data_IF_491218669815
#
_entry.id   IF_491218669815
#
_cell.length_a   1.000
_cell.length_b   1.000
_cell.length_c   1.000
_cell.angle_alpha   90.00
_cell.angle_beta   90.00
_cell.angle_gamma   90.00
#
_symmetry.space_group_name_H-M   'P 1'
#
loop_
_entity.id
_entity.type
_entity.pdbx_description
1 polymer ?
#
# COMPACT_ATOMS: atom_id res chain seq x y z
N UNK A 1 52.10 3.87 -39.17
CA UNK A 1 50.62 3.75 -39.62
C UNK A 1 49.45 3.79 -37.78
N UNK A 2 49.66 4.70 -37.84
CA UNK A 2 48.97 4.92 -36.41
C UNK A 2 47.75 6.48 -36.90
N UNK A 3 46.70 6.28 -36.94
CA UNK A 3 45.87 7.41 -37.63
C UNK A 3 45.15 7.98 -36.23
N UNK A 4 45.86 9.34 -35.81
CA UNK A 4 45.38 10.41 -35.29
C UNK A 4 43.90 10.96 -35.60
N UNK A 5 42.94 10.73 -34.59
CA UNK A 5 41.19 11.48 -34.65
C UNK A 5 41.61 12.61 -34.34
N UNK A 6 41.00 14.16 -34.14
CA UNK A 6 41.30 15.06 -32.93
C UNK A 6 39.94 14.95 -31.84
N UNK A 7 40.07 15.42 -31.67
CA UNK A 7 39.06 16.05 -30.02
C UNK A 7 37.83 16.63 -30.43
N UNK A 8 36.80 16.24 -30.08
CA UNK A 8 35.23 17.57 -30.35
C UNK A 8 35.28 18.27 -29.06
N UNK A 9 35.43 19.32 -28.40
CA UNK A 9 34.39 19.41 -27.06
C UNK A 9 32.91 19.23 -26.93
N UNK A 10 32.62 18.94 -25.98
CA UNK A 10 31.42 19.01 -25.94
C UNK A 10 30.72 20.41 -25.29
N UNK A 11 29.79 20.77 -25.88
CA UNK A 11 29.01 21.82 -25.35
C UNK A 11 27.86 21.50 -24.91
N UNK A 12 28.02 22.31 -23.32
CA UNK A 12 27.08 22.10 -22.32
C UNK A 12 25.30 23.31 -22.69
N UNK A 13 24.64 22.74 -23.31
CA UNK A 13 23.31 23.35 -23.29
C UNK A 13 22.16 23.32 -22.06
N UNK A 14 22.63 24.44 -21.10
CA UNK A 14 21.63 24.57 -20.50
C UNK A 14 19.99 24.88 -20.56
N UNK A 15 19.41 23.69 -20.74
CA UNK A 15 17.91 23.72 -20.85
C UNK A 15 17.10 24.81 -19.49
N UNK A 16 17.34 26.02 -19.75
CA UNK A 16 15.99 26.33 -18.99
C UNK A 16 14.51 25.65 -18.81
N UNK A 17 13.92 25.40 -17.78
CA UNK A 17 12.77 24.26 -17.40
C UNK A 17 11.61 26.14 -17.24
N UNK A 18 10.94 26.40 -18.37
CA UNK A 18 9.66 26.95 -18.04
C UNK A 18 8.33 25.95 -17.36
N UNK A 19 8.10 26.59 -16.43
CA UNK A 19 6.60 25.80 -15.67
C UNK A 19 5.60 25.11 -16.49
N UNK A 20 5.33 24.06 -17.35
CA UNK A 20 4.06 23.72 -18.05
C UNK A 20 3.17 23.12 -17.06
N UNK A 21 2.09 24.27 -16.89
CA UNK A 21 0.49 24.09 -16.41
C UNK A 21 -0.33 22.96 -16.78
N UNK A 22 0.17 21.80 -16.08
CA UNK A 22 -0.68 20.80 -16.43
C UNK A 22 -2.23 21.03 -15.87
N UNK A 23 -2.87 21.51 -16.95
CA UNK A 23 -4.69 20.57 -16.47
C UNK A 23 -4.95 19.70 -15.99
N UNK A 24 -5.32 19.70 -14.87
CA UNK A 24 -5.58 18.25 -14.24
C UNK A 24 -6.92 18.06 -14.66
N UNK A 25 -6.64 16.81 -15.19
CA UNK A 25 -8.03 15.97 -15.48
C UNK A 25 -8.68 15.42 -14.30
N UNK A 26 -9.89 15.92 -14.31
CA UNK A 26 -10.90 15.45 -13.18
C UNK A 26 -11.93 14.63 -14.02
N UNK A 27 -11.54 13.27 -13.69
CA UNK A 27 -12.20 11.65 -14.31
C UNK A 27 -12.61 11.18 -12.77
N UNK A 28 -13.39 11.69 -11.90
CA UNK A 28 -13.72 10.82 -10.74
C UNK A 28 -14.94 10.06 -11.73
N UNK A 29 -14.90 8.93 -11.11
CA UNK A 29 -16.36 8.37 -11.10
C UNK A 29 -17.75 8.84 -10.54
N UNK A 30 -18.45 9.16 -11.41
CA UNK A 30 -19.76 9.79 -11.16
C UNK A 30 -20.83 9.26 -9.93
N UNK A 31 -20.48 9.33 -8.57
CA UNK A 31 -20.91 8.93 -7.57
C UNK A 31 -21.83 9.83 -6.89
N UNK A 32 -22.03 11.32 -7.77
CA UNK A 32 -23.22 11.44 -7.19
C UNK A 32 -24.23 11.52 -7.12
N UNK A 33 -24.84 10.43 -6.62
CA UNK A 33 -26.24 9.95 -5.72
C UNK A 33 -25.81 11.10 -4.83
N UNK A 34 -26.90 12.15 -4.58
CA UNK A 34 -27.01 12.73 -3.47
C UNK A 34 -27.68 12.32 -2.12
N UNK A 35 -27.37 11.52 -1.22
CA UNK A 35 -27.92 11.08 -0.18
C UNK A 35 -28.14 11.67 0.38
N UNK A 36 -29.28 12.62 0.68
CA UNK A 36 -29.21 13.86 1.17
C UNK A 36 -30.29 12.81 2.74
N UNK A 37 -29.98 13.44 3.88
CA UNK A 37 -30.99 12.94 4.90
C UNK A 37 -30.67 12.18 5.81
N UNK A 38 -29.66 11.34 5.83
CA UNK A 38 -28.85 10.74 7.60
C UNK A 38 -27.80 11.56 8.08
N UNK A 39 -27.91 11.72 9.38
CA UNK A 39 -27.29 12.70 9.87
C UNK A 39 -25.83 11.05 9.98
N UNK A 40 -24.72 12.10 9.09
CA UNK A 40 -23.34 11.03 9.37
C UNK A 40 -23.18 11.16 10.83
N UNK A 41 -22.80 9.83 11.18
CA UNK A 41 -21.83 9.49 12.33
C UNK A 41 -20.36 9.58 12.32
N UNK A 42 -19.89 10.40 11.74
CA UNK A 42 -18.88 10.21 11.53
C UNK A 42 -17.69 10.00 12.81
N UNK A 43 -17.52 8.47 13.53
CA UNK A 43 -16.35 8.71 14.38
C UNK A 43 -15.19 9.06 14.21
N UNK A 44 -14.87 9.85 15.19
CA UNK A 44 -13.73 10.68 15.09
C UNK A 44 -12.54 9.83 16.15
N UNK A 45 -11.71 9.37 15.78
CA UNK A 45 -10.78 8.34 15.96
C UNK A 45 -9.59 8.66 16.31
N UNK A 46 -9.15 9.03 17.56
CA UNK A 46 -7.58 9.76 17.45
C UNK A 46 -6.35 8.18 17.28
N UNK A 47 -5.80 8.59 15.92
CA UNK A 47 -4.86 7.67 15.63
C UNK A 47 -3.90 7.12 16.43
N UNK A 48 -3.87 7.32 17.66
CA UNK A 48 -3.17 6.45 18.97
C UNK A 48 -3.81 5.58 19.26
N UNK A 49 -4.93 5.52 19.16
CA UNK A 49 -6.23 4.52 19.72
C UNK A 49 -6.99 3.79 18.14
N UNK A 50 -6.27 3.91 17.23
CA UNK A 50 -6.30 3.08 15.93
C UNK A 50 -6.21 1.81 15.94
N UNK A 51 -6.91 0.54 15.68
CA UNK A 51 -6.60 -0.57 15.35
C UNK A 51 -6.56 -1.48 13.91
N UNK A 52 -5.96 -0.23 13.37
CA UNK A 52 -5.98 -0.26 12.07
C UNK A 52 -4.90 -1.50 11.55
N UNK A 53 -4.48 -1.52 9.82
CA UNK A 53 -3.63 -2.34 9.38
C UNK A 53 -2.13 -1.86 9.42
N UNK A 54 -1.92 -0.68 9.81
CA UNK A 54 -0.93 0.00 10.42
C UNK A 54 -0.04 -0.19 11.70
N UNK A 55 -1.26 -0.04 12.61
CA UNK A 55 -1.04 -0.28 13.74
C UNK A 55 -0.82 -1.66 14.09
N UNK A 56 -1.26 -2.72 13.92
CA UNK A 56 -1.36 -4.35 13.78
C UNK A 56 0.43 -4.85 13.04
N UNK A 57 0.30 -4.02 11.97
CA UNK A 57 1.45 -4.43 11.02
C UNK A 57 2.95 -3.77 11.80
N UNK A 58 3.07 -2.78 12.21
CA UNK A 58 4.25 -2.04 12.82
C UNK A 58 4.36 -1.69 14.29
N UNK A 59 3.04 -2.17 14.85
CA UNK A 59 3.18 -1.77 16.68
C UNK A 59 2.33 -0.21 16.33
N UNK A 60 2.11 0.45 17.76
CA UNK A 60 1.45 1.19 18.01
C UNK A 60 2.72 2.78 17.58
N UNK A 61 3.57 2.30 18.20
CA UNK A 61 4.85 2.83 18.49
C UNK A 61 5.68 3.18 16.87
N UNK A 62 6.34 2.21 16.28
CA UNK A 62 6.46 2.17 14.90
C UNK A 62 5.30 3.16 13.86
N UNK A 63 4.47 2.83 13.59
CA UNK A 63 3.41 2.88 13.14
C UNK A 63 3.02 4.51 13.51
N UNK A 64 3.04 4.97 14.63
CA UNK A 64 3.21 6.33 15.60
C UNK A 64 4.24 7.70 14.35
N UNK A 65 5.33 6.59 14.33
CA UNK A 65 6.90 7.45 13.77
C UNK A 65 6.93 7.30 12.14
N UNK A 66 5.48 6.58 11.53
CA UNK A 66 5.52 6.59 10.00
C UNK A 66 4.56 7.34 9.69
N UNK A 67 3.39 7.90 10.68
CA UNK A 67 2.50 8.61 10.30
C UNK A 67 3.21 10.03 10.38
N UNK A 68 3.52 10.22 11.42
CA UNK A 68 4.73 11.51 11.83
C UNK A 68 5.35 11.77 10.62
N UNK A 69 6.14 11.02 9.76
CA UNK A 69 7.12 11.27 8.68
C UNK A 69 6.42 11.17 7.59
N UNK A 70 5.17 10.57 7.58
CA UNK A 70 4.33 10.75 6.15
C UNK A 70 3.22 12.00 6.30
N UNK A 71 2.53 12.36 7.31
CA UNK A 71 1.62 13.37 7.04
C UNK A 71 2.56 14.98 7.60
N UNK A 72 3.87 14.70 8.39
CA UNK A 72 4.25 16.31 8.98
C UNK A 72 3.82 16.48 9.78
N UNK A 73 2.90 15.47 10.82
CA UNK A 73 2.09 16.38 11.63
C UNK A 73 2.17 15.41 13.09
N UNK A 74 1.78 15.74 14.30
CA UNK A 74 2.39 14.95 15.48
C UNK A 74 1.21 13.99 15.46
N UNK A 75 1.20 12.70 15.51
CA UNK A 75 0.66 11.72 15.59
C UNK A 75 -0.70 11.74 16.34
N UNK A 76 -0.50 12.15 17.76
CA UNK A 76 -1.32 12.31 18.98
C UNK A 76 -2.65 13.61 18.63
N UNK A 77 -1.98 14.38 17.66
CA UNK A 77 -3.04 15.61 17.02
C UNK A 77 -4.03 14.74 15.96
N UNK A 78 -3.75 13.77 15.83
CA UNK A 78 -4.50 12.75 14.51
C UNK A 78 -5.98 12.35 14.72
N UNK A 79 -6.66 12.88 14.20
CA UNK A 79 -7.82 12.24 14.43
C UNK A 79 -8.27 11.72 13.20
N UNK A 80 -8.82 10.46 12.78
CA UNK A 80 -9.49 9.68 11.85
C UNK A 80 -10.55 9.62 11.67
N UNK A 81 -11.64 9.63 10.71
CA UNK A 81 -12.72 9.73 10.40
C UNK A 81 -12.91 7.99 9.85
N UNK A 82 -13.83 8.01 10.63
CA UNK A 82 -14.33 6.03 10.65
C UNK A 82 -15.92 6.73 9.92
N UNK A 83 -16.50 5.19 9.46
CA UNK A 83 -17.59 5.19 9.13
C UNK A 83 -18.16 5.97 7.78
N UNK A 84 -17.26 5.87 7.02
CA UNK A 84 -17.32 6.76 5.64
C UNK A 84 -17.93 5.60 4.79
N UNK A 85 -19.16 6.87 4.14
CA UNK A 85 -20.25 5.74 3.44
C UNK A 85 -19.56 5.26 2.33
N UNK A 86 -19.65 3.97 2.00
CA UNK A 86 -18.78 2.92 0.60
C UNK A 86 -17.87 2.54 0.94
N UNK A 87 -16.87 3.05 2.54
CA UNK A 87 -15.61 2.55 2.90
C UNK A 87 -15.98 1.73 3.97
N UNK A 88 -16.18 0.66 4.38
CA UNK A 88 -16.57 -0.10 5.39
C UNK A 88 -15.11 0.26 5.94
N UNK A 89 -14.95 0.27 7.26
CA UNK A 89 -13.75 -0.56 7.85
C UNK A 89 -12.88 0.92 7.69
N UNK A 90 -12.63 2.00 6.95
CA UNK A 90 -11.71 3.14 6.00
C UNK A 90 -11.83 3.87 7.56
N UNK A 91 -10.47 4.27 7.61
CA UNK A 91 -9.85 5.29 8.56
C UNK A 91 -9.27 6.33 7.69
N UNK A 92 -10.27 7.94 7.89
CA UNK A 92 -9.82 8.33 6.80
C UNK A 92 -9.29 9.76 7.50
N UNK A 93 -8.41 10.71 6.82
CA UNK A 93 -7.82 11.65 7.04
C UNK A 93 -8.06 12.81 5.99
N UNK A 94 -8.41 13.82 6.74
CA UNK A 94 -8.78 15.08 5.80
C UNK A 94 -7.83 15.77 5.52
N UNK A 95 -7.34 16.73 4.86
CA UNK A 95 -6.28 17.57 3.96
C UNK A 95 -4.99 16.84 4.31
N UNK A 96 -3.95 15.96 4.73
CA UNK A 96 -3.12 15.91 4.67
C UNK A 96 -1.96 16.67 3.79
N UNK A 97 -1.24 16.84 4.82
CA UNK A 97 -0.10 17.85 4.05
C UNK A 97 1.11 17.32 3.35
N UNK A 98 0.19 16.46 2.76
CA UNK A 98 0.60 15.74 1.27
C UNK A 98 0.82 15.86 -0.32
N UNK A 99 1.49 15.88 -1.11
CA UNK A 99 1.36 16.14 -2.69
C UNK A 99 0.82 14.86 -2.71
N UNK A 100 -0.65 14.36 -2.47
CA UNK A 100 -1.22 13.11 -3.37
C UNK A 100 -2.50 13.55 -3.60
N UNK A 101 -2.72 13.77 -4.91
CA UNK A 101 -4.58 14.15 -5.02
C UNK A 101 -5.58 13.42 -4.86
N UNK A 102 -4.58 11.34 -4.29
CA UNK A 102 -6.27 11.08 -4.72
C UNK A 102 -7.05 10.76 -3.10
N UNK A 103 -7.75 11.39 -2.95
CA UNK A 103 -8.87 11.81 -2.25
C UNK A 103 -9.76 10.09 -2.45
N UNK A 104 -10.38 9.70 -1.84
CA UNK A 104 -11.11 8.61 -1.89
C UNK A 104 -12.85 8.81 -1.61
N UNK A 105 -12.92 10.11 -1.18
CA UNK A 105 -14.39 10.52 -0.50
C UNK A 105 -14.37 11.90 -0.24
N UNK A 106 -15.30 12.17 -0.19
CA UNK A 106 -15.79 13.74 0.40
C UNK A 106 -16.40 13.62 1.62
N UNK A 107 -16.29 14.84 2.48
CA UNK A 107 -16.92 14.34 3.59
C UNK A 107 -18.31 15.58 3.96
N UNK A 108 -19.16 15.21 4.35
CA UNK A 108 -20.13 16.26 4.22
C UNK A 108 -19.94 18.03 4.15
N UNK A 109 -18.66 18.54 4.77
CA UNK A 109 -18.41 19.92 4.46
C UNK A 109 -17.67 20.34 3.30
N UNK A 110 -18.06 19.34 2.39
CA UNK A 110 -16.96 19.17 1.26
C UNK A 110 -15.80 19.15 1.30
N UNK A 111 -14.96 18.77 2.17
CA UNK A 111 -13.46 18.57 2.49
C UNK A 111 -13.02 16.93 2.12
N UNK A 112 -11.81 17.18 1.33
CA UNK A 112 -11.69 15.88 0.92
C UNK A 112 -10.53 14.92 1.73
N UNK A 113 -11.48 13.39 1.89
CA UNK A 113 -10.75 12.37 2.58
C UNK A 113 -9.41 11.46 2.14
N UNK A 114 -8.65 11.29 2.54
CA UNK A 114 -7.39 10.24 2.16
C UNK A 114 -7.57 9.22 2.74
N UNK A 115 -7.69 8.21 2.15
CA UNK A 115 -7.91 6.34 2.34
C UNK A 115 -6.41 6.60 3.90
N UNK A 116 -6.19 6.60 4.83
CA UNK A 116 -5.44 6.62 5.73
C UNK A 116 -4.93 5.16 5.98
N UNK A 117 -5.52 4.47 6.74
CA UNK A 117 -5.89 2.95 7.42
C UNK A 117 -7.16 2.30 6.81
N UNK A 118 -6.85 1.14 7.27
CA UNK A 118 -8.34 0.04 7.61
C UNK A 118 -8.15 -0.64 8.60
N UNK A 119 -9.90 -1.09 9.25
CA UNK A 119 -9.83 -1.81 10.69
C UNK A 119 -9.94 -3.30 9.79
N UNK A 120 -9.04 -4.16 10.39
CA UNK A 120 -8.75 -5.55 9.27
C UNK A 120 -10.18 -6.63 9.96
N UNK A 121 -10.61 -7.12 9.55
CA UNK A 121 -11.82 -8.23 9.93
C UNK A 121 -11.39 -8.71 10.77
N UNK A 122 -11.86 -10.20 12.09
CA UNK A 122 -11.58 -10.64 13.05
C UNK A 122 -10.93 -12.03 12.42
N UNK A 123 -11.23 -12.33 11.43
CA UNK A 123 -11.20 -14.11 10.28
C UNK A 123 -9.91 -14.05 10.10
N UNK A 124 -8.55 -12.87 10.18
CA UNK A 124 -7.68 -13.30 9.64
C UNK A 124 -6.81 -12.27 10.66
N UNK A 125 -5.25 -12.31 10.73
CA UNK A 125 -4.16 -12.26 11.24
C UNK A 125 -3.40 -11.12 10.52
N UNK A 126 -3.03 -10.09 10.74
CA UNK A 126 -2.13 -9.40 10.35
C UNK A 126 -0.74 -9.61 10.44
N UNK A 127 0.07 -9.84 9.44
CA UNK A 127 1.11 -10.67 9.61
C UNK A 127 2.20 -8.91 10.26
N UNK A 128 2.85 -8.96 11.55
CA UNK A 128 3.73 -7.97 12.17
C UNK A 128 5.04 -7.66 11.40
N UNK A 129 5.33 -7.03 11.47
CA UNK A 129 6.74 -6.66 10.60
C UNK A 129 7.25 -5.83 10.59
N UNK A 130 8.61 -5.48 11.47
CA UNK A 130 9.21 -4.23 11.96
C UNK A 130 9.57 -3.69 10.31
N UNK A 131 9.52 -1.98 10.79
CA UNK A 131 9.40 -0.95 9.69
C UNK A 131 10.76 -0.93 9.44
N UNK A 132 11.05 -0.86 7.86
CA UNK A 132 12.54 -0.43 7.42
C UNK A 132 12.78 0.78 8.00
N UNK A 133 13.81 0.78 8.66
CA UNK A 133 14.78 2.41 8.63
C UNK A 133 16.34 2.28 8.64
N UNK A 134 16.48 2.96 7.35
CA UNK A 134 18.24 3.92 7.37
C UNK A 134 18.92 3.08 8.86
N UNK A 135 20.00 2.72 8.07
CA UNK A 135 21.22 2.79 9.15
C UNK A 135 21.56 3.57 9.76
N UNK A 136 21.54 4.95 9.54
CA UNK A 136 22.38 6.35 10.17
C UNK A 136 21.12 7.46 9.72
N UNK A 137 21.30 8.44 10.55
CA UNK A 137 21.03 9.41 10.43
C UNK A 137 20.87 10.16 9.33
N UNK A 138 21.70 10.46 8.38
CA UNK A 138 21.83 11.01 7.37
C UNK A 138 20.96 10.56 6.51
N UNK A 139 20.75 9.19 5.90
CA UNK A 139 20.12 8.51 5.12
C UNK A 139 18.59 8.35 5.65
N UNK A 140 18.45 8.75 6.67
CA UNK A 140 17.26 8.48 7.83
C UNK A 140 16.33 9.88 7.20
N UNK A 141 17.35 11.26 7.36
CA UNK A 141 17.35 12.16 7.08
C UNK A 141 16.45 12.64 5.32
N UNK A 142 17.10 11.73 4.82
CA UNK A 142 17.02 12.09 3.00
C UNK A 142 16.08 11.05 2.95
N UNK A 143 15.92 10.21 2.92
CA UNK A 143 14.59 9.14 2.99
C UNK A 143 13.27 8.53 3.59
N UNK A 144 13.55 9.56 4.64
CA UNK A 144 12.33 9.19 5.41
C UNK A 144 11.78 10.88 5.94
N UNK A 145 12.29 11.41 6.79
CA UNK A 145 11.78 12.42 7.19
C UNK A 145 12.03 13.67 6.45
N UNK A 146 12.59 13.82 5.58
CA UNK A 146 12.64 14.94 4.40
C UNK A 146 11.71 14.39 3.08
N UNK A 147 11.35 13.64 2.92
CA UNK A 147 10.84 12.43 1.86
C UNK A 147 9.41 13.27 2.20
N UNK A 148 9.04 12.94 0.60
CA UNK A 148 7.61 13.18 0.39
C UNK A 148 7.04 11.75 0.00
N UNK A 149 6.99 10.54 1.38
CA UNK A 149 6.21 10.08 1.47
C UNK A 149 4.97 9.83 0.99
N UNK A 150 4.20 8.49 0.32
CA UNK A 150 3.22 8.80 -0.66
C UNK A 150 1.98 7.83 0.38
N UNK A 151 0.91 8.23 0.12
CA UNK A 151 -0.26 7.31 1.13
C UNK A 151 -0.31 6.31 1.13
N UNK A 152 -0.31 5.21 1.96
CA UNK A 152 -0.80 4.01 2.03
C UNK A 152 -1.77 3.20 1.04
N UNK A 153 -1.50 2.49 0.02
CA UNK A 153 -2.04 1.51 -1.03
C UNK A 153 -3.03 0.50 -0.47
N UNK A 154 -4.29 0.53 -0.43
CA UNK A 154 -4.47 -0.71 -0.50
C UNK A 154 -5.34 -1.28 -1.66
N UNK A 155 -5.78 -2.26 -1.54
CA UNK A 155 -5.93 -3.21 -2.71
C UNK A 155 -7.52 -3.54 -2.47
N UNK A 156 -8.11 -2.42 -2.94
CA UNK A 156 -9.78 -2.42 -3.14
C UNK A 156 -10.22 -3.73 -4.34
N UNK A 157 -11.19 -4.41 -3.47
CA UNK A 157 -11.92 -5.07 -4.91
C UNK A 157 -13.01 -4.16 -5.27
N UNK A 158 -13.85 -4.36 -6.63
CA UNK A 158 -14.43 -3.55 -6.85
C UNK A 158 -15.94 -4.31 -5.94
N UNK A 159 -16.23 -5.05 -5.50
CA UNK A 159 -17.37 -5.48 -4.22
C UNK A 159 -16.98 -4.58 -2.92
N UNK A 160 -15.73 -3.79 -2.78
CA UNK A 160 -15.18 -3.08 -1.65
C UNK A 160 -14.69 -4.05 -0.75
N UNK A 161 -14.50 -5.47 -0.65
CA UNK A 161 -13.39 -6.30 -0.09
C UNK A 161 -11.69 -5.88 -0.15
N UNK A 162 -11.79 -5.94 1.04
CA UNK A 162 -10.10 -5.72 1.16
C UNK A 162 -9.05 -6.38 1.11
N UNK A 163 -8.48 -6.20 0.49
CA UNK A 163 -7.18 -7.00 -0.33
C UNK A 163 -7.89 -8.23 -1.20
N UNK A 164 -6.52 -8.99 -1.08
CA UNK A 164 -7.26 -10.59 -2.35
C UNK A 164 -5.82 -11.44 -1.68
N UNK A 165 -6.25 -12.61 -2.12
CA UNK A 165 -5.41 -13.93 -2.08
C UNK A 165 -4.42 -13.81 -2.86
N UNK A 166 -3.11 -14.69 -2.24
CA UNK A 166 -2.03 -14.15 -2.89
C UNK A 166 -1.68 -14.48 -4.85
N UNK A 167 -2.31 -15.78 -4.83
CA UNK A 167 -2.51 -16.82 -5.64
C UNK A 167 -3.05 -15.94 -6.98
N UNK A 168 -4.65 -15.01 -6.73
CA UNK A 168 -5.18 -13.93 -7.27
C UNK A 168 -4.38 -12.57 -7.95
N UNK A 169 -3.43 -12.36 -7.12
CA UNK A 169 -2.30 -11.00 -7.16
C UNK A 169 -1.72 -11.17 -8.46
N UNK A 170 -1.02 -13.06 -8.10
CA UNK A 170 -0.24 -13.46 -9.38
C UNK A 170 -0.59 -13.59 -10.45
N UNK A 171 -1.68 -13.87 -10.86
CA UNK A 171 -2.68 -14.09 -12.04
C UNK A 171 -2.55 -12.55 -12.95
N UNK A 172 -2.71 -11.53 -12.05
CA UNK A 172 -3.40 -10.21 -12.44
C UNK A 172 -4.63 -9.70 -13.06
N UNK A 173 -5.54 -10.72 -12.25
CA UNK A 173 -6.57 -10.49 -12.64
C UNK A 173 -7.13 -8.79 -12.81
N UNK A 174 -7.44 -7.95 -13.78
CA UNK A 174 -8.14 -6.78 -14.11
C UNK A 174 -9.44 -6.33 -13.29
N UNK A 175 -10.62 -7.07 -13.63
CA UNK A 175 -11.28 -6.93 -13.39
C UNK A 175 -11.82 -6.61 -12.10
N UNK A 176 -11.24 -7.39 -11.20
CA UNK A 176 -11.48 -7.21 -9.83
C UNK A 176 -10.57 -6.32 -9.10
N UNK A 177 -10.13 -5.27 -9.49
CA UNK A 177 -9.91 -4.14 -8.39
C UNK A 177 -10.10 -2.62 -8.88
N UNK A 178 -10.68 -2.57 -7.90
CA UNK A 178 -11.20 -1.04 -8.11
C UNK A 178 -9.99 -0.23 -8.45
N UNK A 179 -10.27 0.89 -9.67
CA UNK A 179 -8.94 1.67 -10.37
C UNK A 179 -7.99 0.87 -10.75
N UNK A 180 -7.93 -0.92 -10.74
CA UNK A 180 -6.77 -1.43 -11.42
C UNK A 180 -5.97 -0.66 -12.65
N UNK A 181 -6.91 -0.21 -13.62
CA UNK A 181 -6.14 0.27 -14.59
C UNK A 181 -5.51 1.62 -14.57
N UNK A 182 -6.14 2.46 -13.52
CA UNK A 182 -5.62 3.46 -12.93
C UNK A 182 -3.74 3.59 -12.54
N UNK A 183 -2.90 4.69 -12.60
CA UNK A 183 -1.62 4.73 -11.98
C UNK A 183 -1.51 4.12 -10.73
N UNK A 184 -0.73 3.68 -10.31
CA UNK A 184 -0.30 3.12 -8.73
C UNK A 184 0.14 4.60 -8.13
N UNK A 185 0.83 5.07 -8.78
CA UNK A 185 1.12 6.39 -8.24
C UNK A 185 1.91 6.14 -6.96
N UNK A 186 3.45 4.94 -7.26
CA UNK A 186 4.35 4.74 -6.55
C UNK A 186 5.56 6.38 -6.57
N UNK A 187 5.45 7.59 -7.45
CA UNK A 187 6.27 8.46 -7.06
C UNK A 187 7.54 8.42 -8.47
N UNK A 188 8.43 9.44 -8.10
CA UNK A 188 9.16 10.16 -9.49
C UNK A 188 10.02 9.07 -9.96
N UNK A 189 10.33 7.78 -9.08
CA UNK A 189 11.35 7.02 -9.49
C UNK A 189 11.25 5.85 -11.19
N UNK A 190 12.15 5.02 -11.38
CA UNK A 190 12.15 4.20 -12.49
C UNK A 190 11.90 2.77 -12.06
N UNK A 191 12.67 3.01 -10.83
CA UNK A 191 11.97 1.26 -9.85
C UNK A 191 12.04 1.80 -8.49
N UNK A 192 11.75 0.65 -7.64
CA UNK A 192 11.79 0.81 -6.20
C UNK A 192 11.99 -0.86 -5.25
N UNK A 193 12.17 -0.77 -4.36
CA UNK A 193 12.32 -2.16 -3.32
C UNK A 193 11.23 -2.53 -2.71
N UNK A 194 10.91 -3.75 -2.95
CA UNK A 194 9.81 -4.11 -1.75
C UNK A 194 10.51 -4.64 -0.86
N UNK A 195 10.21 -4.65 0.68
CA UNK A 195 10.78 -4.84 1.86
C UNK A 195 9.63 -5.63 2.53
N UNK A 196 9.89 -7.56 2.88
CA UNK A 196 9.26 -7.83 3.48
C UNK A 196 10.19 -8.32 5.37
N UNK A 197 10.11 -7.84 6.00
CA UNK A 197 10.40 -8.07 7.33
C UNK A 197 9.56 -9.31 8.36
N UNK A 198 9.21 -10.49 7.90
CA UNK A 198 8.37 -11.34 8.22
C UNK A 198 8.75 -12.23 9.90
N UNK A 199 8.00 -12.67 10.40
CA UNK A 199 8.53 -12.60 11.75
C UNK A 199 9.26 -14.23 12.04
N UNK A 200 10.35 -14.05 12.32
CA UNK A 200 11.29 -15.47 12.51
C UNK A 200 12.55 -15.74 11.44
N UNK A 201 11.86 -14.38 10.35
CA UNK A 201 12.88 -14.83 8.92
C UNK A 201 13.78 -13.37 8.86
N UNK A 202 14.70 -13.78 8.29
CA UNK A 202 15.64 -12.29 8.18
C UNK A 202 15.09 -11.00 7.26
N UNK A 203 15.04 -10.23 7.13
CA UNK A 203 14.58 -9.18 6.29
C UNK A 203 14.85 -9.16 4.66
N UNK A 204 13.75 -9.15 3.78
CA UNK A 204 13.74 -9.80 2.53
C UNK A 204 13.67 -8.57 1.64
N UNK A 205 14.87 -8.18 0.71
CA UNK A 205 14.27 -7.41 0.04
C UNK A 205 14.23 -7.50 -1.77
N UNK A 206 13.40 -7.02 -2.42
CA UNK A 206 13.63 -7.20 -4.29
C UNK A 206 13.44 -6.05 -4.63
N UNK A 207 13.91 -5.73 -5.64
CA UNK A 207 13.87 -4.43 -6.69
C UNK A 207 12.63 -4.43 -7.34
N UNK A 208 12.04 -3.85 -7.75
CA UNK A 208 10.95 -3.81 -8.80
C UNK A 208 10.68 -2.62 -9.58
N UNK A 209 10.46 -2.62 -10.87
CA UNK A 209 10.20 -1.20 -12.09
C UNK A 209 8.75 -0.95 -11.59
N UNK A 210 9.15 0.11 -11.75
CA UNK A 210 7.57 0.71 -11.53
C UNK A 210 7.00 2.27 -12.62
N UNK A 211 8.10 2.05 -13.88
CA UNK A 211 7.96 2.41 -14.93
C UNK A 211 7.40 1.63 -15.89
N UNK A 212 6.81 1.94 -16.70
CA UNK A 212 6.10 0.71 -18.51
C UNK A 212 7.78 1.00 -19.15
N UNK A 213 7.66 -0.08 -20.45
CA UNK A 213 8.71 -0.03 -21.27
C UNK A 213 8.02 1.01 -22.23
N UNK A 214 7.25 1.68 -22.26
CA UNK A 214 6.38 2.75 -22.93
C UNK A 214 7.60 3.57 -23.76
N UNK A 215 7.85 4.30 -24.42
CA UNK A 215 8.61 5.82 -24.81
C UNK A 215 8.72 6.84 -23.39
N UNK A 216 7.23 6.69 -23.40
CA UNK A 216 6.77 7.69 -22.46
C UNK A 216 7.05 7.54 -20.86
N UNK A 217 7.56 6.17 -20.72
CA UNK A 217 7.85 5.79 -19.18
C UNK A 217 6.89 5.81 -18.47
N UNK A 218 5.56 5.64 -18.87
CA UNK A 218 4.11 5.68 -17.66
C UNK A 218 4.39 5.28 -16.62
N UNK A 219 3.96 6.09 -15.50
CA UNK A 219 3.90 4.72 -14.52
C UNK A 219 3.18 3.98 -14.60
N UNK A 220 3.52 3.16 -13.54
CA UNK A 220 2.82 0.76 -13.96
C UNK A 220 1.48 1.44 -13.28
N UNK A 221 0.07 0.91 -13.68
CA UNK A 221 -0.98 0.92 -13.13
C UNK A 221 -0.89 -0.11 -11.56
N UNK A 222 -2.31 0.55 -11.18
CA UNK A 222 -2.30 -0.80 -9.78
C UNK A 222 -2.55 -1.83 -9.81
N UNK A 223 -3.24 -2.53 -10.99
CA UNK A 223 -3.23 -3.96 -11.19
C UNK A 223 -1.55 -4.24 -11.49
N UNK A 224 -0.59 -3.79 -12.42
CA UNK A 224 0.66 -4.21 -12.62
C UNK A 224 1.11 -4.12 -11.16
N UNK A 225 1.38 -3.25 -10.40
CA UNK A 225 1.92 -3.20 -9.11
C UNK A 225 1.55 -4.30 -7.92
N UNK A 226 0.28 -4.55 -7.96
CA UNK A 226 -0.32 -5.54 -7.00
C UNK A 226 0.44 -7.05 -7.89
N UNK A 227 0.51 -7.21 -9.04
CA UNK A 227 0.86 -8.10 -9.61
C UNK A 227 2.26 -8.58 -9.08
N UNK A 228 3.51 -7.72 -9.12
CA UNK A 228 4.47 -7.14 -8.96
C UNK A 228 5.37 -7.86 -7.53
N UNK A 229 4.41 -7.25 -6.35
CA UNK A 229 3.88 -7.35 -5.24
C UNK A 229 3.78 -8.87 -4.67
N UNK A 230 2.90 -9.30 -5.50
CA UNK A 230 2.82 -10.97 -4.89
C UNK A 230 3.80 -11.54 -5.70
N UNK A 231 4.49 -11.20 -7.09
CA UNK A 231 5.40 -11.65 -7.29
C UNK A 231 6.55 -11.97 -6.60
N UNK A 232 6.88 -10.97 -5.40
CA UNK A 232 7.79 -10.78 -4.35
C UNK A 232 7.24 -11.41 -3.24
N UNK A 233 6.39 -11.71 -3.34
CA UNK A 233 5.85 -12.65 -1.51
C UNK A 233 6.09 -13.90 -1.54
N UNK A 234 5.31 -14.58 -3.43
CA UNK A 234 5.34 -15.62 -3.84
C UNK A 234 6.71 -15.95 -3.53
N UNK A 235 7.44 -15.60 -4.07
CA UNK A 235 9.56 -15.66 -4.00
C UNK A 235 9.71 -15.72 -2.42
N UNK A 236 9.79 -14.83 -2.21
CA UNK A 236 9.77 -14.75 -0.61
C UNK A 236 9.48 -16.07 0.17
N UNK A 237 7.71 -16.63 -0.13
CA UNK A 237 7.40 -17.68 0.89
C UNK A 237 8.16 -18.90 0.62
N UNK A 238 8.56 -18.99 -0.91
CA UNK A 238 9.25 -20.43 -1.63
C UNK A 238 10.26 -20.32 -0.87
N UNK A 239 11.69 -19.00 -0.67
CA UNK A 239 12.78 -19.08 -0.21
C UNK A 239 12.51 -19.56 1.57
N UNK A 240 11.36 -18.87 2.17
CA UNK A 240 11.39 -18.88 3.76
C UNK A 240 10.44 -20.81 3.98
N UNK A 241 10.23 -20.89 3.11
CA UNK A 241 9.58 -22.57 3.36
C UNK A 241 10.75 -23.99 2.99
N UNK A 242 11.67 -23.33 2.66
CA UNK A 242 13.00 -24.26 3.02
C UNK A 242 14.13 -23.71 4.27
N UNK A 243 13.96 -22.32 4.64
CA UNK A 243 14.70 -21.89 5.72
C UNK A 243 14.43 -22.05 7.52
N UNK A 244 15.53 -23.12 7.54
CA UNK A 244 14.66 -23.51 9.27
C UNK A 244 14.60 -22.21 9.95
N UNK A 245 13.11 -22.19 11.20
CA UNK A 245 13.22 -21.21 11.62
C UNK A 245 12.53 -22.05 13.08
N UNK A 246 12.46 -21.01 14.29
CA UNK A 246 12.07 -21.85 15.69
C UNK A 246 10.82 -21.97 15.51
N UNK A 247 9.71 -22.85 15.79
CA UNK A 247 8.70 -23.20 15.75
C UNK A 247 7.75 -22.02 16.40
N UNK A 248 7.57 -21.36 15.16
CA UNK A 248 6.64 -19.82 15.38
C UNK A 248 5.15 -19.74 14.60
N UNK A 249 4.42 -19.28 15.25
CA UNK A 249 2.89 -19.08 15.00
C UNK A 249 2.86 -17.92 13.53
N UNK A 250 4.13 -17.52 12.93
CA UNK A 250 4.44 -17.33 11.57
C UNK A 250 5.21 -17.93 10.86
N UNK A 251 6.21 -19.26 11.51
CA UNK A 251 6.79 -19.92 9.90
C UNK A 251 5.90 -20.65 8.96
N UNK A 252 6.65 -20.24 8.13
CA UNK A 252 6.18 -19.89 6.46
C UNK A 252 6.87 -21.72 5.72
N UNK A 253 5.49 -22.55 5.07
CA UNK A 253 6.32 -24.19 4.90
C UNK A 253 5.19 -25.18 5.11
N UNK A 254 5.44 -26.38 5.07
CA UNK A 254 4.34 -27.21 5.59
C UNK A 254 4.48 -27.38 6.68
N UNK A 255 3.24 -27.44 7.27
CA UNK A 255 2.25 -27.55 8.40
C UNK A 255 2.31 -26.03 8.76
N UNK A 256 2.77 -25.05 8.29
CA UNK A 256 2.92 -23.73 8.60
C UNK A 256 1.83 -23.03 8.04
N UNK A 257 2.21 -21.56 7.61
CA UNK A 257 1.75 -20.67 6.90
C UNK A 257 1.90 -21.22 4.74
N UNK A 258 1.37 -20.86 4.18
CA UNK A 258 1.45 -21.61 3.00
C UNK A 258 0.90 -19.91 2.05
N UNK A 259 1.45 -20.21 0.87
CA UNK A 259 1.09 -19.48 -0.17
C UNK A 259 -0.69 -19.43 -0.15
N UNK A 260 -1.43 -20.05 -0.09
CA UNK A 260 -2.88 -20.19 -0.01
C UNK A 260 -3.36 -19.70 1.19
N UNK A 261 -2.75 -19.04 2.36
CA UNK A 261 -2.92 -19.11 3.25
C UNK A 261 -2.98 -17.07 3.49
N UNK A 262 -2.37 -16.80 2.10
CA UNK A 262 -1.79 -15.32 2.29
C UNK A 262 -3.13 -14.40 1.51
N UNK A 263 -3.14 -13.60 2.20
CA UNK A 263 -3.90 -12.08 1.63
C UNK A 263 -3.32 -10.93 1.33
N UNK A 264 -2.41 -10.59 0.22
CA UNK A 264 -2.38 -9.24 -0.19
C UNK A 264 -3.37 -7.83 0.23
N UNK A 265 -2.90 -7.41 1.35
CA UNK A 265 -4.36 -6.13 1.36
C UNK A 265 -3.58 -5.00 0.69
N UNK A 266 -2.50 -4.66 0.71
CA UNK A 266 -1.87 -3.11 0.08
C UNK A 266 -0.28 -3.39 0.60
N UNK A 267 0.14 -2.11 -0.04
CA UNK A 267 1.25 -1.25 0.26
C UNK A 267 1.69 -0.18 1.03
N UNK A 268 2.66 -0.09 1.75
CA UNK A 268 2.74 1.38 2.94
C UNK A 268 4.19 2.00 2.09
N UNK A 269 4.87 2.52 1.66
CA UNK A 269 5.84 3.59 1.45
C UNK A 269 6.31 4.10 2.88
N UNK A 270 8.01 3.10 3.04
CA UNK A 270 8.49 3.36 4.12
C UNK A 270 9.61 4.36 4.00
N UNK A 271 10.12 5.05 2.88
CA UNK A 271 11.15 5.95 2.35
C UNK A 271 10.73 5.88 1.00
N UNK A 272 11.68 7.20 0.87
CA UNK A 272 11.49 7.71 -0.65
C UNK A 272 12.12 6.23 -1.69
N UNK A 273 12.45 5.40 -1.05
CA UNK A 273 13.15 4.21 -2.64
C UNK A 273 12.12 2.85 -2.01
N UNK A 274 11.37 2.49 -0.81
CA UNK A 274 11.19 1.64 -0.35
C UNK A 274 9.45 1.60 0.07
N UNK A 275 8.79 -0.09 -0.55
CA UNK A 275 7.79 -0.31 -0.02
C UNK A 275 7.39 -1.74 0.86
N UNK A 276 6.78 -1.47 1.72
CA UNK A 276 6.40 -2.66 2.02
C UNK A 276 5.25 -2.98 2.18
N UNK A 277 4.79 -4.57 1.83
CA UNK A 277 3.39 -5.02 1.49
C UNK A 277 2.87 -5.23 2.93
N UNK A 278 1.77 -4.67 3.06
CA UNK A 278 0.69 -5.08 3.81
C UNK A 278 0.29 -6.64 3.87
N UNK A 279 0.15 -7.26 4.67
CA UNK A 279 -0.13 -9.15 4.45
C UNK A 279 -1.05 -9.28 5.47
N UNK A 280 -1.71 -10.33 5.11
CA UNK A 280 -2.62 -11.25 6.14
C UNK A 280 -2.23 -12.19 6.59
N UNK A 281 -3.28 -13.47 7.15
CA UNK A 281 -2.77 -14.51 6.96
C UNK A 281 -3.77 -15.41 7.68
N UNK A 282 -4.61 -16.34 6.95
CA UNK A 282 -6.03 -17.00 7.79
C UNK A 282 -5.32 -17.27 8.95
N UNK A 283 -6.81 -17.29 10.04
CA UNK A 283 -6.39 -17.43 11.85
C UNK A 283 -7.18 -18.66 11.63
N UNK A 284 -5.89 -20.13 11.88
CA UNK A 284 -6.78 -21.07 12.14
C UNK A 284 -7.51 -21.06 13.30
N UNK A 285 -7.07 -20.38 14.41
CA UNK A 285 -7.67 -20.20 15.94
C UNK A 285 -9.12 -19.88 15.79
N UNK A 286 -9.46 -19.38 14.86
CA UNK A 286 -10.78 -18.69 14.96
C UNK A 286 -11.80 -19.70 14.01
N UNK A 287 -12.54 -20.18 14.59
CA UNK A 287 -13.14 -21.78 13.72
C UNK A 287 -14.31 -20.78 12.74
N UNK A 288 -13.98 -21.45 11.59
CA UNK A 288 -14.57 -21.13 10.41
C UNK A 288 -16.13 -20.97 11.29
N UNK A 289 -17.00 -20.59 10.67
CA UNK A 289 -18.12 -20.88 10.88
C UNK A 289 -18.68 -21.72 9.75
N UNK A 290 -19.14 -23.26 10.31
CA UNK A 290 -19.65 -24.24 8.74
C UNK A 290 -19.80 -23.89 7.47
N UNK A 291 -19.57 -23.96 6.45
CA UNK A 291 -19.96 -23.91 5.47
C UNK A 291 -21.42 -23.52 5.40
N UNK A 292 -21.92 -22.53 4.87
CA UNK A 292 -23.15 -22.52 4.23
C UNK A 292 -23.85 -23.55 3.79
N UNK A 293 -24.54 -24.59 3.69
CA UNK A 293 -24.82 -25.28 3.14
C UNK A 293 -26.01 -24.48 2.69
N UNK A 294 -25.44 -23.83 1.13
CA UNK A 294 -26.51 -23.54 -0.13
C UNK A 294 -27.26 -24.74 -0.45
N UNK A 295 -28.78 -24.44 0.36
CA UNK A 295 -29.27 -25.57 0.15
C UNK A 295 -30.10 -24.68 -1.50
N UNK A 296 -29.92 -26.10 -2.39
CA UNK A 296 -30.56 -25.61 -3.79
C UNK A 296 -32.11 -25.06 -3.20
N UNK A 297 -32.19 -23.89 -3.96
CA UNK A 297 -34.22 -23.72 -3.76
C UNK A 297 -34.82 -24.22 -5.17
N UNK A 298 -35.10 -25.96 -4.43
CA UNK A 298 -36.37 -26.27 -5.64
C UNK A 298 -37.70 -25.79 -4.13
N UNK A 299 -38.22 -24.80 -5.75
CA UNK A 299 -39.69 -25.13 -5.70
C UNK A 299 -39.50 -23.61 -6.95
#
# INVERSE_FOLDING_TARGET
MFSDHPNRPYTSQSYQNQPNTSQGYQNQPNTSQIYLGKPYATAVIPFVRSEGFLTKMFGRGEATLYIESLLKVNARDLFLFGDVLGWHNALMVPNPSINDGRYVAIAPNNQPLWLLDITPGPLYRVVPQKIWTPPNQSDWRRYVEQANLRMPIFFIQNDGATGLPLARGLSGQRALLRGGDKPAHLGGGHSTQIRIAWPGYESWERQIQIRDQTRQRNEITLERFVKLIAGVVDRFLRVASSTPVPDTAWRVGPGGITSNDVILVGAVQVSAGGWMPILQVFNPSHPTPPPSHYSPVHA
#
